data_IF_842266285217
#
_entry.id   IF_842266285217
#
_cell.length_a   1.000
_cell.length_b   1.000
_cell.length_c   1.000
_cell.angle_alpha   90.00
_cell.angle_beta   90.00
_cell.angle_gamma   90.00
#
_symmetry.space_group_name_H-M   'P 1'
#
loop_
_entity.id
_entity.type
_entity.pdbx_description
1 polymer ?
#
# COMPACT_ATOMS: atom_id res chain seq x y z
N UNK A 1 -9.16 -3.62 6.77
CA UNK A 1 -10.35 -2.74 6.50
C UNK A 1 -10.77 -1.42 6.69
N UNK A 2 -10.29 -0.85 7.59
CA UNK A 2 -10.33 0.03 7.77
C UNK A 2 -10.46 1.77 6.31
N UNK A 3 -8.91 0.79 5.53
CA UNK A 3 -8.32 1.71 4.60
C UNK A 3 -9.32 1.05 3.39
N UNK A 4 -9.88 -0.10 3.19
CA UNK A 4 -10.67 -0.32 2.35
C UNK A 4 -12.12 0.67 2.19
N UNK A 5 -12.65 1.23 2.98
CA UNK A 5 -13.89 1.83 2.92
C UNK A 5 -13.45 3.20 3.09
N UNK A 6 -12.61 3.89 2.78
CA UNK A 6 -11.84 5.30 3.37
C UNK A 6 -12.75 6.10 1.69
N UNK A 7 -13.58 6.89 1.83
CA UNK A 7 -14.33 7.69 0.46
C UNK A 7 -14.36 9.10 0.84
N UNK A 8 -13.55 9.28 2.24
CA UNK A 8 -13.62 10.94 2.41
C UNK A 8 -13.46 11.86 2.32
N UNK A 9 -12.06 11.63 1.23
CA UNK A 9 -11.53 12.54 0.32
C UNK A 9 -12.41 13.23 -0.94
N UNK A 10 -12.93 12.36 -1.38
CA UNK A 10 -13.62 12.36 -2.53
C UNK A 10 -15.26 12.85 -2.08
N UNK A 11 -15.41 12.45 -1.21
CA UNK A 11 -16.76 12.81 -0.74
C UNK A 11 -17.16 14.10 -1.23
N UNK A 12 -16.72 15.60 -0.94
CA UNK A 12 -16.85 16.55 -1.12
C UNK A 12 -16.93 16.69 -2.46
N UNK A 13 -16.27 16.51 -3.84
CA UNK A 13 -16.21 16.33 -4.86
C UNK A 13 -17.69 16.24 -5.46
N UNK A 14 -18.00 14.51 -5.05
CA UNK A 14 -19.19 14.08 -5.23
C UNK A 14 -20.48 14.71 -4.60
N UNK A 15 -20.19 15.21 -3.91
CA UNK A 15 -21.62 16.34 -3.00
C UNK A 15 -21.91 17.78 -4.22
N UNK A 16 -20.84 18.18 -4.47
CA UNK A 16 -20.46 19.21 -5.38
C UNK A 16 -21.25 19.16 -6.32
N UNK A 17 -21.17 17.67 -6.96
CA UNK A 17 -21.56 17.09 -8.58
C UNK A 17 -22.94 16.44 -8.38
N UNK A 18 -23.40 16.23 -7.37
CA UNK A 18 -25.08 16.06 -7.28
C UNK A 18 -26.24 16.88 -8.00
N UNK A 19 -26.79 16.75 -8.72
CA UNK A 19 -27.66 17.60 -9.38
C UNK A 19 -29.04 17.72 -8.24
N UNK A 20 -29.14 19.08 -8.11
CA UNK A 20 -29.72 19.69 -6.41
C UNK A 20 -29.22 18.53 -5.23
N UNK A 21 -28.43 19.33 -4.65
CA UNK A 21 -27.75 19.01 -3.34
C UNK A 21 -28.60 19.02 -2.22
N UNK A 22 -29.09 17.63 -1.63
CA UNK A 22 -29.38 17.80 -0.61
C UNK A 22 -28.99 16.81 0.20
N UNK A 23 -29.00 16.55 2.16
CA UNK A 23 -28.47 15.94 2.79
C UNK A 23 -29.42 14.39 2.54
N UNK A 24 -30.36 14.33 2.61
CA UNK A 24 -31.24 12.88 2.37
C UNK A 24 -31.19 12.25 0.91
N UNK A 25 -30.86 13.05 -0.07
CA UNK A 25 -30.46 12.06 -0.96
C UNK A 25 -28.78 11.81 -0.90
N UNK A 26 -28.10 12.75 -0.75
CA UNK A 26 -26.67 12.47 -0.38
C UNK A 26 -26.43 11.12 0.44
N UNK A 27 -27.30 11.12 1.76
CA UNK A 27 -27.04 10.24 2.65
C UNK A 27 -27.62 8.53 2.16
N UNK A 28 -28.69 9.02 1.20
CA UNK A 28 -29.14 7.27 0.63
C UNK A 28 -28.52 7.18 -0.39
N UNK A 29 -27.35 8.11 -1.44
CA UNK A 29 -26.35 7.46 -2.26
C UNK A 29 -25.39 7.15 -1.75
N UNK A 30 -24.64 7.87 -0.76
CA UNK A 30 -23.69 6.89 0.00
C UNK A 30 -23.90 5.44 0.53
N UNK A 31 -24.91 5.47 1.60
CA UNK A 31 -25.59 4.11 1.78
C UNK A 31 -25.50 2.96 0.94
N UNK A 32 -26.24 3.64 -0.41
CA UNK A 32 -26.29 2.48 -1.84
C UNK A 32 -24.50 1.73 -1.60
N UNK A 33 -24.06 3.05 -2.12
CA UNK A 33 -22.58 2.90 -2.89
C UNK A 33 -21.95 2.24 -1.59
N UNK A 34 -21.68 2.57 -0.58
CA UNK A 34 -21.45 1.50 0.85
C UNK A 34 -21.62 0.63 0.85
N UNK A 35 -22.72 0.30 0.68
CA UNK A 35 -23.50 -1.05 0.84
C UNK A 35 -23.42 -1.54 -0.19
N UNK A 36 -23.16 -1.53 -1.59
CA UNK A 36 -23.01 -2.16 -2.78
C UNK A 36 -20.95 -2.63 -2.59
N UNK A 37 -20.38 -1.69 -2.21
CA UNK A 37 -19.01 -2.24 -2.03
C UNK A 37 -18.76 -3.23 -0.95
N UNK A 38 -19.35 -3.19 0.17
CA UNK A 38 -19.47 -3.97 1.22
C UNK A 38 -19.92 -5.55 0.35
N UNK A 39 -20.83 -5.58 0.29
CA UNK A 39 -21.19 -6.69 -0.17
C UNK A 39 -20.37 -7.47 -1.26
N UNK A 40 -19.66 -6.71 -2.41
CA UNK A 40 -19.14 -6.89 -3.18
C UNK A 40 -17.53 -7.74 -3.22
N UNK A 41 -16.93 -6.78 -1.92
CA UNK A 41 -15.57 -6.81 -0.87
C UNK A 41 -16.31 -8.40 0.08
N UNK A 42 -17.32 -8.45 0.50
CA UNK A 42 -17.14 -9.80 1.38
C UNK A 42 -17.62 -11.01 0.56
N UNK A 43 -18.35 -10.84 -0.49
CA UNK A 43 -18.13 -11.91 -1.45
C UNK A 43 -16.60 -12.35 -2.37
N UNK A 44 -15.78 -11.23 -2.59
CA UNK A 44 -14.48 -11.57 -3.10
C UNK A 44 -13.71 -12.26 -2.27
N UNK A 45 -13.28 -11.33 -0.52
CA UNK A 45 -12.77 -12.08 0.28
C UNK A 45 -13.11 -12.70 0.87
N UNK A 46 -14.71 -13.56 1.17
CA UNK A 46 -15.03 -15.43 1.29
C UNK A 46 -14.27 -16.15 0.56
N UNK A 47 -15.00 -16.17 -0.92
CA UNK A 47 -14.24 -16.90 -1.79
C UNK A 47 -12.94 -16.97 -1.91
N UNK A 48 -12.25 -15.61 -1.91
CA UNK A 48 -10.51 -15.84 -1.41
C UNK A 48 -10.20 -16.55 -0.83
N UNK A 49 -10.38 -15.77 0.31
CA UNK A 49 -10.32 -17.19 1.67
C UNK A 49 -10.38 -18.58 1.37
N UNK A 50 -12.10 -18.83 1.43
CA UNK A 50 -12.02 -20.30 1.23
C UNK A 50 -11.44 -20.67 0.05
N UNK A 51 -10.46 -20.68 -0.69
CA UNK A 51 -9.59 -21.25 -1.83
C UNK A 51 -8.97 -21.81 -1.06
N UNK A 52 -8.26 -20.83 -0.43
CA UNK A 52 -7.02 -20.89 -0.14
C UNK A 52 -6.47 -21.40 1.38
N UNK A 53 -7.71 -21.30 2.32
CA UNK A 53 -7.82 -21.28 3.84
C UNK A 53 -6.17 -20.67 4.76
N UNK A 54 -5.79 -21.64 5.01
CA UNK A 54 -4.55 -21.69 6.21
C UNK A 54 -3.37 -20.97 5.46
N UNK A 55 -2.99 -20.71 3.75
CA UNK A 55 -1.67 -20.87 3.13
C UNK A 55 -2.50 -19.47 2.50
N UNK A 56 -3.37 -18.73 2.85
CA UNK A 56 -3.66 -17.19 2.07
C UNK A 56 -2.98 -16.01 2.49
N UNK A 57 -1.92 -15.30 1.09
CA UNK A 57 -1.09 -14.63 1.56
C UNK A 57 -2.08 -13.25 1.67
N UNK A 58 -1.26 -12.23 1.89
CA UNK A 58 -2.15 -11.25 1.55
C UNK A 58 -2.28 -10.29 0.48
N UNK A 59 -1.58 -10.70 -0.68
CA UNK A 59 -2.46 -10.82 -2.19
C UNK A 59 -2.95 -11.57 -2.17
N UNK A 60 -3.99 -11.28 -2.90
CA UNK A 60 -5.12 -12.76 -3.34
C UNK A 60 -3.99 -13.41 -4.86
N UNK A 61 -3.67 -12.72 -5.46
CA UNK A 61 -2.91 -13.00 -6.66
C UNK A 61 -1.77 -13.68 -6.69
N UNK A 62 -0.87 -13.68 -5.55
CA UNK A 62 0.20 -14.44 -5.29
C UNK A 62 -0.17 -16.16 -4.10
N UNK A 63 -1.25 -16.37 -3.97
CA UNK A 63 -1.74 -17.46 -3.96
C UNK A 63 -1.86 -18.18 -5.45
N UNK A 64 -1.89 -17.44 -6.31
CA UNK A 64 -1.91 -18.44 -7.59
C UNK A 64 -0.30 -18.92 -7.94
N UNK A 65 -0.43 -19.87 -8.66
CA UNK A 65 0.76 -20.40 -9.37
C UNK A 65 1.27 -19.35 -10.48
N UNK A 66 2.49 -19.35 -11.40
CA UNK A 66 2.84 -18.33 -12.07
C UNK A 66 2.56 -18.84 -13.42
N UNK A 67 2.18 -20.07 -13.36
CA UNK A 67 1.93 -21.32 -14.53
C UNK A 67 0.38 -20.64 -15.21
N UNK A 68 -0.09 -20.03 -13.95
CA UNK A 68 -1.77 -20.32 -14.43
C UNK A 68 -2.08 -18.59 -15.15
N UNK A 69 -2.63 -19.32 -16.52
CA UNK A 69 -2.74 -18.26 -17.60
C UNK A 69 -3.74 -16.77 -17.72
N UNK A 70 -4.69 -17.46 -16.65
CA UNK A 70 -5.90 -16.87 -15.99
C UNK A 70 -5.38 -15.99 -14.67
N UNK A 71 -4.57 -16.57 -13.94
CA UNK A 71 -4.13 -15.71 -12.93
C UNK A 71 -3.25 -14.58 -13.44
N UNK A 72 -2.13 -14.66 -14.43
CA UNK A 72 -1.61 -13.86 -15.76
C UNK A 72 -2.23 -13.07 -16.02
N UNK A 73 -3.32 -13.39 -16.82
CA UNK A 73 -4.25 -12.17 -17.24
C UNK A 73 -4.64 -11.13 -15.91
N UNK A 74 -5.09 -11.51 -14.79
CA UNK A 74 -5.63 -10.64 -13.67
C UNK A 74 -4.40 -9.89 -13.19
N UNK A 75 -3.06 -10.72 -13.29
CA UNK A 75 -2.15 -9.48 -12.99
C UNK A 75 -1.78 -8.32 -13.80
N UNK A 76 -1.51 -8.94 -15.19
CA UNK A 76 -1.85 -7.84 -16.04
C UNK A 76 -3.12 -6.87 -15.91
N UNK A 77 -3.79 -6.77 -16.29
CA UNK A 77 -5.16 -5.89 -15.75
C UNK A 77 -4.75 -5.42 -14.55
N UNK A 78 -4.64 -5.96 -13.52
CA UNK A 78 -4.31 -5.10 -11.77
C UNK A 78 -3.08 -4.07 -11.91
N UNK A 79 -2.07 -4.54 -13.08
CA UNK A 79 -0.83 -3.80 -13.30
C UNK A 79 -1.52 -2.86 -13.98
N UNK A 80 -2.16 -2.88 -15.39
CA UNK A 80 -2.76 -1.55 -15.84
C UNK A 80 -3.57 -0.39 -15.16
N UNK A 81 -4.47 -1.10 -14.13
CA UNK A 81 -5.11 -0.38 -13.29
C UNK A 81 -4.65 0.10 -12.49
N UNK A 82 -3.48 0.00 -11.80
CA UNK A 82 -2.24 0.71 -11.04
C UNK A 82 -1.84 1.76 -11.71
N UNK A 83 -1.11 1.17 -13.22
CA UNK A 83 -0.26 2.21 -13.99
C UNK A 83 -1.06 3.27 -14.27
N UNK A 84 -2.39 3.53 -14.81
CA UNK A 84 -3.25 4.32 -14.83
C UNK A 84 -4.08 5.32 -13.81
N UNK A 85 -3.87 4.47 -12.18
CA UNK A 85 -4.43 5.07 -10.94
C UNK A 85 -2.82 6.25 -10.61
N UNK A 86 -1.67 5.25 -10.55
CA UNK A 86 -0.83 5.88 -10.17
C UNK A 86 -0.36 7.62 -10.58
N UNK A 87 -0.65 8.08 -11.53
CA UNK A 87 -0.28 9.08 -12.15
C UNK A 87 -1.78 10.32 -11.42
N UNK A 88 -2.77 9.72 -11.11
CA UNK A 88 -4.11 10.26 -10.98
C UNK A 88 -3.55 10.71 -9.47
N UNK A 89 -3.57 9.88 -8.90
CA UNK A 89 -3.04 9.94 -6.84
C UNK A 89 -1.59 11.31 -6.59
N UNK A 90 -0.60 10.59 -7.58
CA UNK A 90 0.74 11.69 -7.51
C UNK A 90 -0.07 13.56 -7.72
N UNK A 91 -0.91 13.36 -8.31
CA UNK A 91 -1.26 15.09 -8.91
C UNK A 91 -2.25 15.52 -7.49
N UNK A 92 -3.22 14.58 -7.24
CA UNK A 92 -3.66 14.60 -6.14
C UNK A 92 -2.74 14.82 -4.47
N UNK A 93 -1.66 14.55 -4.36
CA UNK A 93 -1.05 14.67 -3.29
C UNK A 93 0.46 15.49 -3.82
N UNK A 94 0.83 16.26 -4.97
CA UNK A 94 1.19 17.43 -5.27
C UNK A 94 0.58 18.49 -4.92
N UNK A 95 -0.66 18.73 -4.95
CA UNK A 95 -1.78 20.02 -4.65
C UNK A 95 -1.75 19.89 -2.79
N UNK A 96 -2.07 18.55 -2.39
CA UNK A 96 -1.70 18.71 -0.84
C UNK A 96 -0.68 19.20 -0.22
N UNK A 97 0.52 18.61 -1.11
CA UNK A 97 1.85 19.13 -0.77
C UNK A 97 2.62 20.85 -0.99
N UNK A 98 1.83 21.05 -1.75
CA UNK A 98 1.80 22.18 -1.94
C UNK A 98 1.29 23.40 -1.40
N UNK A 99 -0.14 22.85 -0.37
CA UNK A 99 -0.58 23.67 0.45
C UNK A 99 -0.36 23.46 1.96
N UNK A 100 -0.41 22.14 2.21
CA UNK A 100 0.59 22.38 3.00
C UNK A 100 1.95 23.00 3.48
N UNK A 101 2.77 22.91 2.29
CA UNK A 101 4.21 23.66 2.70
C UNK A 101 3.62 24.98 2.55
N UNK A 102 2.98 25.68 1.46
CA UNK A 102 2.49 27.05 1.99
C UNK A 102 1.99 27.76 3.29
N UNK A 103 1.27 26.41 4.34
CA UNK A 103 0.67 26.96 4.83
C UNK A 103 1.48 26.56 6.18
N UNK A 104 2.64 26.44 6.76
CA UNK A 104 3.82 25.84 7.47
C UNK A 104 4.09 27.65 8.40
N UNK A 105 3.84 26.98 9.47
CA UNK A 105 3.79 28.61 10.31
C UNK A 105 5.45 29.15 9.90
N UNK A 106 5.96 30.29 9.97
CA UNK A 106 6.97 30.61 10.13
C UNK A 106 7.74 30.70 10.84
N UNK A 107 7.67 29.62 12.30
CA UNK A 107 8.74 29.35 12.68
C UNK A 107 9.54 27.90 11.90
N UNK A 108 8.36 27.12 11.49
CA UNK A 108 9.21 25.49 10.83
C UNK A 108 10.07 26.04 9.38
N UNK A 109 9.73 27.79 8.96
CA UNK A 109 10.33 27.94 7.51
C UNK A 109 11.33 28.23 8.50
N UNK A 110 11.74 29.01 9.61
CA UNK A 110 12.66 29.31 10.01
C UNK A 110 13.71 28.21 10.49
N UNK A 111 13.34 27.14 11.53
CA UNK A 111 14.35 26.21 11.91
C UNK A 111 14.81 25.40 10.21
N UNK A 112 14.32 25.40 9.09
CA UNK A 112 14.60 24.69 8.04
C UNK A 112 15.54 25.88 7.41
N UNK A 113 15.62 27.13 7.91
CA UNK A 113 16.41 28.16 6.95
C UNK A 113 18.33 28.31 7.68
N UNK A 114 18.22 27.39 8.93
CA UNK A 114 19.53 27.17 9.54
C UNK A 114 20.78 26.55 8.99
N UNK A 115 20.70 26.38 7.56
CA UNK A 115 22.25 25.79 6.91
C UNK A 115 22.08 26.52 5.70
N UNK A 116 23.21 26.13 5.49
CA UNK A 116 23.86 27.15 4.24
C UNK A 116 23.21 26.44 2.61
N UNK A 117 22.75 25.36 2.58
CA UNK A 117 22.34 24.84 1.47
C UNK A 117 21.00 24.73 1.83
N UNK A 118 20.75 24.58 3.26
CA UNK A 118 18.94 25.21 3.24
C UNK A 118 18.25 26.73 2.47
N UNK A 119 19.21 27.56 2.52
CA UNK A 119 18.67 28.89 1.74
C UNK A 119 18.41 28.61 0.06
N UNK A 120 18.72 28.27 -0.14
CA UNK A 120 18.25 27.87 -1.57
C UNK A 120 16.79 26.84 -1.93
N UNK A 121 17.34 25.67 -1.19
CA UNK A 121 16.22 24.85 -1.04
C UNK A 121 14.58 25.37 -0.33
N UNK A 122 15.10 26.11 1.07
CA UNK A 122 14.27 27.00 1.43
C UNK A 122 12.73 28.24 0.74
N UNK A 123 14.21 28.84 -0.01
CA UNK A 123 13.85 29.99 -1.41
C UNK A 123 13.07 29.11 -2.70
N UNK A 124 13.40 28.15 -2.39
CA UNK A 124 12.34 27.52 -3.80
C UNK A 124 11.16 26.82 -2.99
N UNK A 125 11.24 26.10 -1.72
CA UNK A 125 10.40 25.56 -1.47
C UNK A 125 9.03 26.40 -1.01
N UNK A 126 9.35 27.57 -1.06
CA UNK A 126 8.45 28.28 -0.18
C UNK A 126 8.40 29.87 -0.95
N UNK A 127 8.67 29.76 -2.51
CA UNK A 127 8.55 31.21 -2.84
C UNK A 127 6.85 31.04 -3.31
N UNK A 128 6.95 32.41 -2.99
CA UNK A 128 5.20 33.35 -3.55
C UNK A 128 4.94 33.91 -4.59
N UNK A 129 4.69 33.16 -5.70
CA UNK A 129 4.20 33.02 -6.74
C UNK A 129 4.60 32.33 -8.03
N UNK A 130 3.70 31.96 -8.43
CA UNK A 130 3.02 31.53 -9.91
C UNK A 130 4.23 30.40 -10.67
N UNK A 131 3.60 29.29 -10.84
CA UNK A 131 3.99 28.59 -12.35
C UNK A 131 5.85 27.98 -12.43
N UNK A 132 6.43 27.68 -11.56
CA UNK A 132 7.85 27.23 -11.79
C UNK A 132 7.39 25.71 -12.18
N UNK A 133 7.52 25.09 -13.23
CA UNK A 133 7.28 23.95 -14.14
C UNK A 133 8.49 23.09 -13.28
N UNK A 134 9.60 23.70 -12.81
CA UNK A 134 10.82 22.86 -12.21
C UNK A 134 10.29 22.45 -10.94
N UNK A 135 9.29 23.42 -10.31
CA UNK A 135 9.13 22.48 -8.64
C UNK A 135 7.69 21.52 -8.83
N UNK A 136 7.05 22.26 -9.74
CA UNK A 136 5.78 21.05 -10.03
C UNK A 136 6.82 19.10 -9.94
N UNK A 137 7.66 19.61 -10.90
CA UNK A 137 8.62 18.31 -11.57
C UNK A 137 9.61 17.69 -10.27
N UNK A 138 10.36 19.09 -9.74
CA UNK A 138 10.92 18.34 -8.39
C UNK A 138 9.88 17.55 -7.36
N UNK A 139 8.51 18.01 -6.75
CA UNK A 139 7.88 17.49 -5.62
C UNK A 139 7.28 16.66 -6.41
N UNK A 140 6.88 16.11 -7.87
CA UNK A 140 6.57 15.15 -8.27
C UNK A 140 7.71 13.73 -8.14
N UNK A 141 8.99 14.17 -8.64
CA UNK A 141 10.33 13.35 -8.14
C UNK A 141 10.28 13.08 -7.39
N UNK A 142 10.22 13.90 -6.53
CA UNK A 142 10.24 13.54 -4.93
C UNK A 142 9.39 12.27 -4.61
N UNK A 143 8.02 12.50 -4.54
CA UNK A 143 6.65 11.74 -4.26
C UNK A 143 6.89 10.23 -5.25
N UNK A 144 7.61 10.19 -6.26
CA UNK A 144 7.79 8.62 -7.09
C UNK A 144 8.77 8.13 -6.32
N UNK A 145 9.97 8.67 -6.28
CA UNK A 145 11.16 8.41 -5.88
C UNK A 145 10.42 7.76 -3.85
N UNK A 146 9.86 8.55 -3.74
CA UNK A 146 9.55 7.62 -2.22
C UNK A 146 8.66 6.80 -2.07
N UNK A 147 7.41 7.00 -3.14
CA UNK A 147 6.64 5.53 -3.52
C UNK A 147 7.23 3.76 -3.95
N UNK A 148 8.47 4.66 -4.76
CA UNK A 148 9.36 3.54 -5.24
C UNK A 148 10.37 3.01 -4.04
N UNK A 149 10.60 4.29 -3.36
CA UNK A 149 11.64 3.54 -2.02
C UNK A 149 11.17 2.65 -1.05
N UNK A 150 9.57 3.05 -0.68
CA UNK A 150 8.26 2.08 -0.08
C UNK A 150 8.22 0.63 -1.27
N UNK A 151 8.01 0.74 -2.03
CA UNK A 151 7.92 -0.87 -3.01
C UNK A 151 9.35 -2.06 -3.03
N UNK A 152 10.12 -1.17 -2.85
CA UNK A 152 11.63 -1.52 -2.51
C UNK A 152 12.30 -2.50 -1.00
N UNK A 153 11.76 -2.00 -0.78
CA UNK A 153 11.68 -2.08 0.65
C UNK A 153 10.57 -3.20 1.38
N UNK A 154 9.33 -2.80 0.94
CA UNK A 154 8.29 -3.81 1.53
C UNK A 154 7.75 -4.81 0.19
N UNK A 155 8.03 -5.98 0.28
CA UNK A 155 7.46 -7.13 -0.45
C UNK A 155 6.13 -7.79 0.10
N UNK A 156 5.30 -7.13 1.37
CA UNK A 156 4.59 -7.51 1.92
C UNK A 156 3.68 -6.40 1.47
N UNK A 157 2.11 -6.68 0.67
CA UNK A 157 1.06 -5.26 0.61
C UNK A 157 0.21 -5.34 1.67
N UNK A 158 0.37 -6.34 2.92
CA UNK A 158 -0.99 -6.14 3.51
C UNK A 158 -0.57 -5.50 4.91
N UNK A 159 1.09 -5.26 4.45
CA UNK A 159 1.46 -4.67 5.85
C UNK A 159 1.21 -2.93 5.61
N UNK A 160 1.59 -2.52 4.20
CA UNK A 160 1.58 -1.44 3.85
C UNK A 160 -0.29 -1.14 3.90
N UNK A 161 -0.95 -1.53 3.43
CA UNK A 161 -2.64 -1.56 3.36
C UNK A 161 -2.76 -1.63 4.86
N UNK A 162 -2.23 -2.12 6.07
CA UNK A 162 -2.59 -2.03 7.62
C UNK A 162 -1.91 -0.91 8.05
N UNK A 163 -0.56 0.14 7.76
CA UNK A 163 -0.20 0.84 7.91
C UNK A 163 -0.96 1.99 7.59
N UNK A 164 -1.56 2.41 6.46
CA UNK A 164 -2.70 2.92 6.23
C UNK A 164 -4.00 3.44 6.48
N UNK A 165 -3.96 1.79 6.90
CA UNK A 165 -5.36 2.17 7.68
C UNK A 165 -5.11 2.55 8.85
N UNK A 166 -4.10 2.43 10.03
CA UNK A 166 -4.11 2.95 11.31
C UNK A 166 -3.50 4.56 10.82
N UNK A 167 -3.07 4.96 10.01
CA UNK A 167 -2.01 6.37 10.13
C UNK A 167 -3.20 6.85 9.60
N UNK A 168 -3.54 6.59 8.19
CA UNK A 168 -4.47 7.95 7.53
C UNK A 168 -5.61 7.42 7.67
N UNK A 169 -6.29 6.14 7.90
CA UNK A 169 -8.16 6.12 7.63
C UNK A 169 -8.53 6.09 9.15
N UNK A 170 -8.13 5.98 10.51
CA UNK A 170 -8.45 5.82 11.37
C UNK A 170 -8.77 6.91 11.72
N UNK A 171 -7.92 8.10 11.65
CA UNK A 171 -7.97 9.69 12.27
C UNK A 171 -8.51 10.26 11.39
N UNK A 172 -8.93 9.90 9.82
CA UNK A 172 -9.65 10.42 8.87
C UNK A 172 -11.49 10.33 9.54
N UNK A 173 -11.52 9.05 9.99
CA UNK A 173 -12.80 8.30 10.26
C UNK A 173 -13.37 8.63 11.38
N UNK A 174 -12.87 8.59 12.50
CA UNK A 174 -12.81 8.39 14.15
C UNK A 174 -12.49 9.93 14.44
N UNK A 175 -11.63 10.58 14.28
CA UNK A 175 -10.55 11.85 14.87
C UNK A 175 -11.31 12.31 14.14
N UNK A 176 -11.19 12.95 12.85
CA UNK A 176 -11.25 14.10 12.63
C UNK A 176 -12.79 14.78 12.47
N UNK A 177 -13.84 13.61 12.24
CA UNK A 177 -15.11 14.37 12.22
C UNK A 177 -15.67 14.59 13.92
N UNK A 178 -15.53 13.84 14.43
CA UNK A 178 -15.65 13.86 15.65
C UNK A 178 -14.99 15.36 16.70
N UNK A 179 -13.66 15.34 16.36
CA UNK A 179 -13.06 16.91 16.59
C UNK A 179 -13.85 18.13 16.33
N UNK A 180 -14.49 18.12 14.89
CA UNK A 180 -14.72 19.08 13.82
C UNK A 180 -16.16 19.25 14.82
N UNK A 181 -17.26 17.88 15.06
CA UNK A 181 -18.61 18.17 15.70
C UNK A 181 -18.24 18.62 17.35
N UNK A 182 -17.18 18.75 18.03
CA UNK A 182 -17.06 18.88 19.31
C UNK A 182 -16.94 20.37 19.80
N UNK A 183 -15.65 20.80 18.53
CA UNK A 183 -15.48 22.45 18.13
C UNK A 183 -16.73 23.37 17.69
N UNK A 184 -17.71 22.75 17.21
CA UNK A 184 -18.57 23.09 16.43
C UNK A 184 -19.89 23.43 17.52
N UNK A 185 -19.47 22.22 18.49
CA UNK A 185 -21.16 22.32 19.72
C UNK A 185 -20.33 22.85 20.45
N UNK A 186 -19.12 23.50 20.67
CA UNK A 186 -18.89 23.90 22.06
C UNK A 186 -19.08 25.37 22.27
N UNK A 187 -20.21 26.13 21.15
CA UNK A 187 -20.44 27.74 21.94
C UNK A 187 -21.93 27.67 22.10
N UNK A 188 -22.55 26.33 22.34
CA UNK A 188 -23.92 26.30 22.90
C UNK A 188 -23.47 25.82 24.66
N UNK A 189 -24.35 27.01 25.68
CA UNK A 189 -24.48 27.05 26.94
C UNK A 189 -25.17 25.76 27.39
N UNK A 190 -24.74 24.72 27.15
CA UNK A 190 -25.37 23.27 27.39
C UNK A 190 -23.82 22.47 28.33
N UNK A 191 -24.38 22.08 29.50
CA UNK A 191 -23.54 21.50 30.34
C UNK A 191 -22.59 20.63 29.51
N UNK A 192 -21.75 20.16 29.91
CA UNK A 192 -20.59 19.36 28.94
C UNK A 192 -20.78 17.72 29.42
N UNK A 193 -22.10 17.66 29.96
CA UNK A 193 -22.41 16.03 30.13
C UNK A 193 -23.82 16.06 29.19
N UNK A 194 -24.26 16.34 28.29
CA UNK A 194 -24.92 15.96 27.26
C UNK A 194 -24.29 14.80 26.58
N UNK A 195 -25.29 13.98 25.98
CA UNK A 195 -24.89 12.77 25.80
C UNK A 195 -24.56 12.53 24.81
N UNK A 196 -24.90 13.52 23.09
CA UNK A 196 -24.05 13.24 22.40
C UNK A 196 -22.86 13.88 22.52
N UNK A 197 -22.20 14.74 23.71
CA UNK A 197 -21.16 14.80 23.37
C UNK A 197 -20.00 13.97 24.48
N UNK A 198 -20.98 13.01 25.23
CA UNK A 198 -20.24 12.06 25.70
C UNK A 198 -19.92 11.02 24.16
N UNK A 199 -20.69 10.59 23.72
CA UNK A 199 -20.87 9.93 22.33
C UNK A 199 -19.77 10.37 21.63
N UNK A 200 -19.47 11.92 21.22
CA UNK A 200 -18.44 11.77 20.78
C UNK A 200 -16.95 11.95 21.35
N UNK A 201 -17.12 12.56 22.07
CA UNK A 201 -15.35 11.77 23.27
C UNK A 201 -15.48 10.81 23.63
N UNK A 202 -16.37 9.69 23.42
CA UNK A 202 -16.15 7.92 23.88
C UNK A 202 -15.75 7.52 21.97
N UNK A 203 -16.09 8.33 20.67
CA UNK A 203 -16.32 7.93 19.83
C UNK A 203 -14.20 8.53 19.11
N UNK A 204 -13.84 9.47 19.62
CA UNK A 204 -12.91 10.02 19.48
C UNK A 204 -11.67 8.92 20.47
N UNK A 205 -11.68 8.76 21.53
CA UNK A 205 -11.14 8.03 22.48
C UNK A 205 -11.11 6.49 21.84
N UNK A 206 -12.14 6.03 21.67
CA UNK A 206 -11.77 4.56 20.90
C UNK A 206 -10.81 4.76 19.37
N UNK A 207 -11.01 5.92 18.40
CA UNK A 207 -10.62 5.92 17.89
C UNK A 207 -8.76 6.19 17.14
N UNK A 208 -8.23 7.15 19.04
CA UNK A 208 -6.72 7.31 19.33
C UNK A 208 -6.61 6.06 19.83
N UNK A 209 -7.00 4.85 20.48
CA UNK A 209 -6.97 3.40 21.08
C UNK A 209 -6.77 2.56 19.66
N UNK A 210 -7.28 2.65 18.93
CA UNK A 210 -7.42 1.66 17.68
C UNK A 210 -5.99 2.17 16.90
N UNK A 211 -5.35 3.23 16.78
CA UNK A 211 -4.95 3.83 15.75
C UNK A 211 -3.41 3.56 16.42
N UNK A 212 -3.50 3.63 17.92
CA UNK A 212 -1.97 3.11 18.91
C UNK A 212 -1.92 1.71 19.06
N UNK A 213 -3.04 0.86 18.92
CA UNK A 213 -2.79 -0.77 19.02
C UNK A 213 -2.36 -1.01 17.59
N UNK A 214 -2.97 -0.80 16.37
CA UNK A 214 -3.48 -0.81 14.78
C UNK A 214 -1.84 -0.80 14.29
N UNK A 215 -1.25 0.42 15.08
CA UNK A 215 0.22 0.83 14.38
C UNK A 215 1.15 -0.01 15.71
N UNK A 216 1.30 -0.34 16.68
CA UNK A 216 2.01 -0.87 17.31
C UNK A 216 1.96 -2.54 16.56
N UNK A 217 1.14 -2.82 16.34
CA UNK A 217 0.60 -4.16 15.54
C UNK A 217 1.51 -4.64 14.16
N UNK A 218 1.18 -2.96 13.22
CA UNK A 218 1.97 -3.20 12.46
C UNK A 218 3.26 -2.81 12.00
N UNK A 219 3.54 -2.45 13.25
CA UNK A 219 5.11 -2.53 13.23
C UNK A 219 6.03 -3.73 14.09
N UNK A 220 5.17 -4.42 15.04
CA UNK A 220 5.60 -6.05 14.60
C UNK A 220 5.53 -6.69 13.61
N UNK A 221 4.54 -6.81 12.62
CA UNK A 221 4.61 -7.18 11.99
C UNK A 221 5.68 -7.08 10.63
N UNK A 222 5.99 -5.84 10.50
CA UNK A 222 7.38 -5.17 9.98
C UNK A 222 8.49 -5.69 10.10
N UNK A 223 8.64 -5.62 11.32
CA UNK A 223 10.03 -6.13 11.58
C UNK A 223 10.20 -7.96 11.73
N UNK A 224 9.16 -8.59 11.66
CA UNK A 224 8.93 -10.23 11.55
C UNK A 224 9.43 -10.39 10.10
N UNK A 225 8.14 -9.88 9.60
CA UNK A 225 8.82 -9.47 7.72
C UNK A 225 10.03 -9.48 7.07
N UNK A 226 10.64 -8.79 7.74
CA UNK A 226 12.47 -8.73 7.17
C UNK A 226 13.24 -9.53 8.11
N UNK A 227 12.61 -10.41 9.05
CA UNK A 227 13.57 -11.50 9.93
C UNK A 227 13.68 -12.84 8.84
N UNK A 228 12.32 -12.75 7.70
CA UNK A 228 12.09 -13.81 6.63
C UNK A 228 12.41 -13.98 5.64
N UNK A 229 13.21 -12.99 5.02
CA UNK A 229 13.10 -12.90 3.80
C UNK A 229 13.27 -13.81 2.39
N UNK A 230 13.14 -14.58 2.68
CA UNK A 230 13.06 -16.29 1.95
C UNK A 230 11.71 -16.51 0.87
N UNK A 231 12.22 -16.42 -0.47
CA UNK A 231 10.83 -16.39 -1.29
C UNK A 231 10.21 -17.89 -1.22
N UNK A 232 8.99 -18.12 -0.05
CA UNK A 232 8.16 -18.83 0.26
C UNK A 232 7.86 -19.51 -1.45
N UNK A 233 8.01 -20.36 -1.19
CA UNK A 233 7.70 -20.85 -2.69
C UNK A 233 6.55 -21.45 -2.09
N UNK A 234 5.45 -21.74 -3.23
CA UNK A 234 3.86 -22.43 -2.97
C UNK A 234 3.91 -23.62 -2.58
N UNK A 235 3.59 -24.29 -1.66
CA UNK A 235 3.58 -26.12 -1.79
C UNK A 235 2.94 -26.79 -2.45
N UNK A 236 1.68 -26.34 -3.04
CA UNK A 236 0.90 -26.71 -3.89
C UNK A 236 1.09 -26.54 -5.17
N UNK A 237 1.88 -25.25 -5.99
CA UNK A 237 2.56 -25.10 -7.25
C UNK A 237 3.27 -26.39 -7.71
N UNK A 238 2.85 -26.98 -9.20
CA UNK A 238 3.45 -28.12 -9.61
C UNK A 238 4.85 -27.70 -9.94
N UNK A 239 6.02 -28.52 -9.39
CA UNK A 239 7.34 -28.28 -10.07
C UNK A 239 7.30 -28.04 -11.27
N UNK A 240 7.70 -27.21 -12.13
CA UNK A 240 8.16 -27.22 -13.35
C UNK A 240 9.40 -27.76 -13.70
N UNK A 241 9.97 -28.83 -13.28
CA UNK A 241 10.48 -29.81 -13.52
C UNK A 241 10.84 -30.64 -14.48
N UNK A 242 9.72 -30.85 -15.45
CA UNK A 242 9.28 -31.21 -16.71
C UNK A 242 9.48 -30.20 -17.94
N UNK A 243 9.67 -28.79 -17.76
CA UNK A 243 9.73 -27.41 -18.84
C UNK A 243 11.68 -27.65 -18.82
N UNK A 244 12.41 -27.78 -17.45
CA UNK A 244 13.85 -27.61 -17.44
C UNK A 244 14.48 -28.44 -18.13
N UNK A 245 13.69 -29.93 -18.52
CA UNK A 245 14.90 -30.89 -19.25
C UNK A 245 14.87 -30.77 -20.46
N UNK A 246 14.08 -30.07 -21.48
CA UNK A 246 14.09 -29.84 -22.48
C UNK A 246 15.42 -29.03 -23.27
N UNK A 247 15.63 -28.16 -22.30
CA UNK A 247 16.81 -26.93 -22.08
C UNK A 247 18.29 -28.02 -21.47
N UNK A 248 18.23 -28.50 -20.57
CA UNK A 248 19.38 -29.91 -20.36
C UNK A 248 19.90 -30.89 -21.32
N UNK A 249 19.36 -31.01 -21.89
CA UNK A 249 19.29 -31.93 -23.17
C UNK A 249 19.79 -30.89 -24.38
N UNK A 250 19.77 -29.65 -24.78
CA UNK A 250 19.78 -28.61 -25.66
C UNK A 250 21.54 -28.50 -25.46
N UNK A 251 21.87 -28.38 -23.61
CA UNK A 251 23.08 -28.13 -23.45
C UNK A 251 24.28 -29.26 -23.40
N UNK A 252 23.41 -30.62 -23.51
CA UNK A 252 24.71 -31.70 -23.65
C UNK A 252 24.68 -31.86 -24.66
N UNK A 253 23.79 -31.63 -25.64
CA UNK A 253 24.39 -31.44 -27.11
C UNK A 253 25.45 -30.77 -28.07
N UNK A 254 25.08 -29.24 -27.03
CA UNK A 254 26.31 -28.48 -27.13
C UNK A 254 27.51 -28.45 -26.43
N UNK A 255 27.21 -29.29 -25.46
CA UNK A 255 28.65 -29.56 -24.75
C UNK A 255 29.51 -30.54 -25.95
N UNK A 256 28.83 -32.16 -26.79
CA UNK A 256 29.52 -32.92 -26.90
C UNK A 256 29.96 -32.42 -28.46
N UNK A 257 29.64 -30.99 -28.68
CA UNK A 257 29.85 -30.68 -30.19
C UNK A 257 31.01 -29.49 -29.73
N UNK A 258 31.33 -29.17 -28.98
CA UNK A 258 32.24 -27.76 -28.82
C UNK A 258 33.04 -28.09 -27.83
N UNK A 259 33.17 -29.81 -27.43
CA UNK A 259 34.50 -30.40 -26.54
C UNK A 259 35.83 -30.94 -28.53
N UNK A 260 35.08 -31.49 -29.52
CA UNK A 260 35.88 -31.46 -30.44
C UNK A 260 36.67 -30.35 -31.53
N UNK A 261 36.53 -29.10 -30.93
CA UNK A 261 36.78 -28.19 -31.69
C UNK A 261 37.64 -27.21 -31.09
N UNK A 262 37.71 -27.07 -29.68
CA UNK A 262 38.74 -25.78 -29.08
C UNK A 262 39.26 -26.28 -27.46
N UNK A 263 40.60 -26.39 -27.37
CA UNK A 263 41.10 -27.07 -25.95
C UNK A 263 41.33 -25.41 -25.26
N UNK A 264 40.18 -24.86 -24.69
CA UNK A 264 40.13 -23.90 -23.53
C UNK A 264 39.27 -24.52 -22.04
N UNK A 265 40.72 -23.97 -21.32
CA UNK A 265 39.54 -24.76 -19.86
C UNK A 265 38.99 -23.50 -19.27
N UNK A 266 37.48 -23.22 -18.91
CA UNK A 266 36.51 -22.28 -18.30
C UNK A 266 35.71 -23.01 -17.45
N UNK A 267 35.82 -22.88 -16.49
CA UNK A 267 34.97 -23.12 -15.15
C UNK A 267 33.59 -24.09 -14.97
N UNK A 268 34.28 -24.94 -13.88
CA UNK A 268 33.25 -26.26 -13.39
C UNK A 268 31.79 -25.41 -13.08
N UNK A 269 30.74 -25.81 -13.29
CA UNK A 269 29.55 -25.71 -13.22
C UNK A 269 28.93 -26.86 -11.90
N UNK A 270 29.75 -27.74 -11.59
CA UNK A 270 29.38 -28.97 -10.88
C UNK A 270 29.36 -28.91 -9.34
N UNK A 271 29.82 -27.39 -8.83
CA UNK A 271 29.96 -26.83 -7.23
C UNK A 271 28.91 -26.26 -7.06
N UNK A 272 27.78 -25.68 -8.01
CA UNK A 272 27.05 -25.30 -7.61
C UNK A 272 25.38 -25.76 -7.48
N UNK A 273 25.49 -27.30 -7.67
CA UNK A 273 24.60 -27.77 -7.73
C UNK A 273 24.44 -28.63 -6.60
N UNK A 274 25.33 -28.68 -5.59
CA UNK A 274 25.65 -29.86 -5.01
C UNK A 274 24.97 -29.49 -3.00
N UNK A 275 24.69 -28.05 -3.18
CA UNK A 275 24.71 -27.72 -2.49
C UNK A 275 22.94 -27.20 -1.64
N UNK A 276 22.15 -27.46 -2.28
CA UNK A 276 20.21 -26.91 -2.35
C UNK A 276 20.09 -28.25 -2.04
N UNK A 277 20.49 -29.51 -1.74
CA UNK A 277 19.37 -30.66 -0.95
C UNK A 277 20.08 -30.93 0.26
N UNK A 278 20.15 -30.23 0.99
CA UNK A 278 20.18 -30.31 2.60
C UNK A 278 19.48 -29.24 3.44
N UNK A 279 18.23 -29.25 3.41
CA UNK A 279 17.36 -29.24 4.68
C UNK A 279 16.01 -29.78 4.55
N UNK A 280 16.08 -31.06 4.32
CA UNK A 280 14.77 -32.28 4.35
C UNK A 280 14.42 -32.03 5.68
N UNK A 281 12.99 -31.42 5.94
CA UNK A 281 11.63 -31.78 6.62
C UNK A 281 12.49 -32.70 7.67
N UNK A 282 12.34 -32.58 9.55
CA UNK A 282 11.51 -33.14 10.04
C UNK A 282 10.17 -31.83 10.60
N UNK A 283 8.85 -32.30 11.06
CA UNK A 283 7.84 -33.33 11.61
C UNK A 283 6.43 -32.99 11.10
N UNK A 284 6.26 -34.24 10.85
CA UNK A 284 4.77 -35.07 10.94
C UNK A 284 4.10 -34.72 12.19
N UNK A 285 2.59 -34.11 12.41
CA UNK A 285 1.64 -34.29 12.71
C UNK A 285 2.02 -33.67 14.69
N UNK A 286 1.34 -32.16 14.87
CA UNK A 286 0.10 -31.97 15.48
C UNK A 286 0.07 -30.62 15.02
#
# INVERSE_FOLDING_TARGET
MAFAFVCHHNTYLIYGSLLRRSYTRFSAVSHMSVSGSAVFCTVLGLAGFLSFMNATKGDLLNNYCVDDWVATVARFLYACVIMLTFPIEIFVCREVLEIVLSRLPYRVISWVRQGRVKRALSRFLFSPRHSSLPRHVILTLVLVLFSLGVGLTTDDLSIVLGFNGCLMATPMAFILPTASYLRLTRGGRSHWYSRDRLIAWAVMVFGVIVMVIGTALSIEQAVQSFSHRGTSRLAYCPDTSSAHQSLSTCCSLIDSTVNLTLHVPLCDCSSFCHNSSILTSPDLYC
#
